data_IF_450907882197
#
_entry.id   IF_450907882197
#
_cell.length_a   1.000
_cell.length_b   1.000
_cell.length_c   1.000
_cell.angle_alpha   90.00
_cell.angle_beta   90.00
_cell.angle_gamma   90.00
#
_symmetry.space_group_name_H-M   'P 1'
#
loop_
_entity.id
_entity.type
_entity.pdbx_description
1 polymer ?
#
# COMPACT_ATOMS: atom_id res chain seq x y z
N UNK A 1 9.75 -9.37 -2.89
CA UNK A 1 8.91 -8.78 -1.94
C UNK A 1 7.95 -8.33 -2.62
N UNK A 2 6.52 -8.91 -1.62
CA UNK A 2 5.02 -8.96 -1.99
C UNK A 2 4.50 -7.23 -1.52
N UNK A 3 3.96 -6.43 -1.91
CA UNK A 3 3.30 -5.13 -1.68
C UNK A 3 1.93 -5.58 -1.59
N UNK A 4 1.24 -5.37 -0.79
CA UNK A 4 -0.54 -5.76 -0.96
C UNK A 4 -0.95 -4.06 -0.51
N UNK A 5 -2.01 -3.66 -0.91
CA UNK A 5 -3.01 -2.82 -0.84
C UNK A 5 -4.68 -2.75 -0.83
N UNK A 6 -5.19 -3.06 0.51
CA UNK A 6 -6.68 -3.35 0.20
C UNK A 6 -7.64 -2.11 0.86
N UNK A 7 -8.58 -1.23 0.47
CA UNK A 7 -9.37 -1.14 1.29
C UNK A 7 -10.45 -1.93 1.61
N UNK A 8 -10.60 -2.44 2.47
CA UNK A 8 -11.40 -3.17 3.00
C UNK A 8 -12.97 -2.81 3.34
N UNK A 9 -13.26 -1.43 3.28
CA UNK A 9 -14.78 -1.04 3.59
C UNK A 9 -15.22 -1.33 4.39
N UNK A 10 -14.95 -1.55 5.55
CA UNK A 10 -15.24 -2.34 7.21
C UNK A 10 -16.27 -3.38 7.19
N UNK A 11 -15.72 -4.45 5.88
CA UNK A 11 -15.82 -5.66 5.38
C UNK A 11 -14.88 -6.82 6.60
N UNK A 12 -15.76 -7.96 6.56
CA UNK A 12 -15.15 -8.94 6.92
C UNK A 12 -14.17 -9.25 6.48
N UNK A 13 -13.39 -10.28 6.80
CA UNK A 13 -12.23 -10.95 5.84
C UNK A 13 -12.86 -12.00 5.43
N UNK A 14 -12.27 -12.29 3.76
CA UNK A 14 -12.78 -13.45 2.88
C UNK A 14 -12.02 -14.39 3.73
N UNK A 15 -12.51 -16.25 3.56
CA UNK A 15 -12.27 -17.24 4.01
C UNK A 15 -11.01 -17.58 3.35
N UNK A 16 -10.47 -17.04 2.28
CA UNK A 16 -8.92 -17.71 1.65
C UNK A 16 -8.62 -16.22 1.08
N UNK A 17 -7.04 -16.25 0.97
CA UNK A 17 -6.15 -14.97 0.76
C UNK A 17 -5.14 -15.75 -0.39
N UNK A 18 -4.74 -16.82 -0.31
CA UNK A 18 -4.22 -17.26 -1.13
C UNK A 18 -3.57 -17.08 -2.48
N UNK A 19 -4.61 -16.34 -3.10
CA UNK A 19 -4.56 -15.94 -4.52
C UNK A 19 -3.91 -14.61 -4.74
N UNK A 20 -3.97 -13.58 -3.74
CA UNK A 20 -3.53 -12.45 -3.39
C UNK A 20 -2.22 -12.41 -2.82
N UNK A 21 -1.58 -13.91 -2.46
CA UNK A 21 -0.45 -13.64 -1.59
C UNK A 21 0.60 -14.55 -2.55
N UNK A 22 -0.12 -14.58 -3.52
CA UNK A 22 0.60 -15.92 -4.55
C UNK A 22 1.10 -16.89 -3.94
N UNK A 23 0.61 -17.27 -2.67
CA UNK A 23 0.83 -18.38 -2.42
C UNK A 23 0.35 -19.69 -2.89
N UNK A 24 1.26 -21.18 -3.02
CA UNK A 24 1.16 -22.53 -3.44
C UNK A 24 0.93 -22.90 -5.08
N UNK A 25 1.53 -21.85 -5.54
CA UNK A 25 1.96 -22.17 -7.23
C UNK A 25 2.71 -23.11 -7.27
N UNK A 26 2.90 -24.16 -8.23
CA UNK A 26 3.67 -25.75 -7.27
C UNK A 26 4.86 -25.06 -8.80
N UNK A 27 5.59 -23.92 -8.62
CA UNK A 27 6.96 -23.81 -9.44
C UNK A 27 7.83 -22.93 -8.26
N UNK A 28 8.59 -23.80 -7.80
CA UNK A 28 9.56 -23.32 -6.87
C UNK A 28 10.66 -22.27 -7.25
N UNK A 29 10.25 -21.75 -8.46
CA UNK A 29 10.88 -20.76 -8.81
C UNK A 29 10.13 -18.77 -8.33
N UNK A 30 10.68 -18.83 -6.90
CA UNK A 30 10.61 -17.70 -6.36
C UNK A 30 9.47 -16.93 -5.69
N UNK A 31 9.21 -17.41 -5.14
CA UNK A 31 7.73 -17.17 -4.03
C UNK A 31 8.86 -15.75 -3.25
N UNK A 32 7.72 -14.65 -2.45
CA UNK A 32 8.04 -14.00 -1.41
C UNK A 32 9.00 -14.43 -0.35
N UNK A 33 10.20 -13.34 -0.22
CA UNK A 33 10.65 -13.24 0.99
C UNK A 33 10.39 -12.58 2.48
N UNK A 34 9.90 -11.51 1.58
CA UNK A 34 9.04 -10.39 2.68
C UNK A 34 7.85 -10.15 1.79
N UNK A 35 6.59 -9.80 2.89
CA UNK A 35 5.24 -9.31 2.48
C UNK A 35 4.81 -8.23 3.12
N UNK A 36 4.78 -7.13 2.66
CA UNK A 36 3.61 -5.87 3.22
C UNK A 36 2.59 -6.03 3.08
N UNK A 37 1.65 -5.66 4.28
CA UNK A 37 0.13 -5.96 3.50
C UNK A 37 -0.25 -4.38 4.20
N UNK A 38 -0.93 -3.32 3.18
CA UNK A 38 -1.83 -2.45 3.95
C UNK A 38 -2.86 -2.31 3.60
N UNK A 39 -3.66 -2.48 4.83
CA UNK A 39 -5.44 -2.30 4.95
C UNK A 39 -5.63 -0.88 5.31
N UNK A 40 -7.02 -0.64 4.78
CA UNK A 40 -7.79 0.57 4.70
C UNK A 40 -9.02 0.36 5.38
N UNK A 41 -9.69 1.22 6.13
CA UNK A 41 -11.27 1.01 6.63
C UNK A 41 -11.62 -0.11 7.70
N UNK A 42 -10.55 -1.03 7.84
CA UNK A 42 -10.65 -2.03 9.12
C UNK A 42 -11.48 -1.44 9.82
N UNK A 43 -12.73 -2.63 10.09
CA UNK A 43 -13.40 -2.13 11.57
C UNK A 43 -12.57 -1.98 12.60
N UNK A 44 -12.85 -0.81 12.98
CA UNK A 44 -12.41 -0.80 14.81
C UNK A 44 -13.18 -0.78 15.64
N UNK A 45 -14.47 -0.96 15.48
CA UNK A 45 -14.95 -1.58 16.98
C UNK A 45 -14.30 -2.70 17.44
N UNK A 46 -14.08 -2.14 18.86
CA UNK A 46 -13.36 -3.89 20.02
C UNK A 46 -14.99 -4.54 19.69
N UNK A 47 -14.24 -5.77 18.95
CA UNK A 47 -15.51 -6.89 19.66
C UNK A 47 -15.36 -6.85 20.78
N UNK A 48 -16.79 -6.95 21.45
CA UNK A 48 -16.76 -7.25 23.03
C UNK A 48 -16.97 -8.78 23.26
N UNK A 49 -15.96 -9.88 22.64
CA UNK A 49 -16.04 -11.14 23.13
C UNK A 49 -14.34 -11.32 23.58
N UNK A 50 -14.16 -11.09 25.08
CA UNK A 50 -13.18 -11.30 25.94
C UNK A 50 -12.27 -12.51 24.97
N UNK A 51 -11.50 -12.72 24.47
CA UNK A 51 -10.31 -13.47 24.92
C UNK A 51 -8.91 -12.53 24.99
N UNK A 52 -8.33 -12.91 26.31
CA UNK A 52 -7.43 -12.04 26.61
C UNK A 52 -6.00 -12.30 25.87
N UNK A 53 -5.17 -10.91 25.81
CA UNK A 53 -3.30 -11.11 25.57
C UNK A 53 -3.11 -11.14 24.14
N UNK A 54 -3.98 -10.90 23.38
CA UNK A 54 -3.22 -10.96 21.75
C UNK A 54 -4.38 -9.79 21.01
N UNK A 55 -4.16 -8.69 20.97
CA UNK A 55 -5.25 -7.43 19.93
C UNK A 55 -4.94 -7.85 19.04
N UNK A 56 -5.50 -9.10 18.19
CA UNK A 56 -5.23 -8.85 16.68
C UNK A 56 -6.34 -8.77 16.13
N UNK A 57 -6.72 -7.90 15.23
CA UNK A 57 -8.21 -7.93 14.32
C UNK A 57 -7.74 -9.36 13.30
N UNK A 58 -9.27 -9.42 12.97
CA UNK A 58 -9.35 -10.70 12.06
C UNK A 58 -9.34 -10.97 10.65
N UNK A 59 -8.45 -9.67 10.35
CA UNK A 59 -7.76 -9.23 9.03
C UNK A 59 -6.06 -9.93 9.39
N UNK A 60 -5.65 -9.17 10.43
CA UNK A 60 -4.46 -9.87 10.52
C UNK A 60 -4.38 -11.22 11.28
N UNK A 61 -5.43 -11.60 12.06
CA UNK A 61 -5.62 -13.10 12.11
C UNK A 61 -5.60 -13.98 10.44
N UNK A 62 -6.25 -13.59 9.45
CA UNK A 62 -6.45 -14.19 8.55
C UNK A 62 -4.78 -14.34 7.77
N UNK A 63 -4.48 -13.12 7.65
CA UNK A 63 -3.14 -13.40 7.38
C UNK A 63 -2.28 -13.87 8.03
N UNK A 64 -2.16 -13.96 8.80
CA UNK A 64 -0.78 -14.72 10.21
C UNK A 64 -1.54 -16.20 9.71
N UNK A 65 -2.50 -17.03 9.73
CA UNK A 65 -2.78 -18.10 9.77
C UNK A 65 -2.26 -18.42 8.15
N UNK A 66 -3.21 -17.57 7.02
CA UNK A 66 -2.47 -18.09 5.31
C UNK A 66 -1.13 -17.93 5.39
N UNK A 67 -0.12 -17.10 6.07
CA UNK A 67 1.10 -17.30 6.12
C UNK A 67 1.98 -18.57 6.60
N UNK A 68 1.64 -18.75 7.70
CA UNK A 68 2.03 -19.52 8.53
C UNK A 68 2.54 -20.89 8.04
N UNK A 69 1.64 -21.13 7.28
CA UNK A 69 2.37 -22.60 6.50
C UNK A 69 3.76 -22.68 5.47
N UNK A 70 3.68 -21.51 5.20
CA UNK A 70 4.65 -21.03 4.27
C UNK A 70 6.23 -20.16 5.05
N UNK A 71 6.30 -20.30 6.05
CA UNK A 71 7.33 -20.05 6.75
C UNK A 71 7.84 -18.76 7.16
N UNK A 72 6.69 -17.55 6.70
CA UNK A 72 6.41 -16.19 7.46
C UNK A 72 6.26 -16.12 8.69
N UNK A 73 6.87 -15.33 9.26
CA UNK A 73 5.96 -14.79 10.88
C UNK A 73 5.86 -12.98 10.64
N UNK A 74 5.36 -12.59 11.66
CA UNK A 74 5.04 -11.11 11.33
C UNK A 74 6.05 -10.36 12.04
N UNK A 75 6.51 -9.50 11.19
CA UNK A 75 8.31 -8.88 11.90
C UNK A 75 7.52 -7.59 12.66
N UNK A 76 6.69 -6.79 12.29
CA UNK A 76 6.41 -5.80 12.38
C UNK A 76 4.16 -5.66 12.34
N UNK A 77 3.77 -4.98 13.07
CA UNK A 77 2.58 -4.08 12.80
C UNK A 77 1.82 -3.29 13.67
N UNK A 78 1.48 -1.86 12.52
CA UNK A 78 1.19 -0.91 13.04
C UNK A 78 -0.24 -0.79 12.62
N UNK A 79 -1.49 -0.04 13.63
CA UNK A 79 -2.43 0.71 13.45
C UNK A 79 -2.72 1.98 13.79
N UNK A 80 -3.33 2.44 12.95
CA UNK A 80 -3.88 3.73 13.20
C UNK A 80 -5.40 3.72 12.66
N UNK A 81 -6.19 3.57 13.63
CA UNK A 81 -8.02 3.66 13.81
C UNK A 81 -8.52 2.11 12.48
N UNK A 82 -8.72 2.73 11.51
CA UNK A 82 -8.51 1.31 10.23
C UNK A 82 -7.95 1.51 9.19
N UNK A 83 -6.24 1.68 9.21
CA UNK A 83 -5.65 1.81 8.56
C UNK A 83 -4.52 0.90 9.38
N UNK A 84 -4.15 -0.04 8.54
CA UNK A 84 -3.16 -1.02 9.62
C UNK A 84 -2.15 -1.36 8.47
N UNK A 85 -0.48 -1.47 8.90
CA UNK A 85 0.47 -1.96 7.94
C UNK A 85 0.75 -3.38 8.74
N UNK A 86 1.00 -4.52 7.91
CA UNK A 86 1.42 -5.81 8.42
C UNK A 86 2.09 -5.87 7.93
N UNK A 87 3.76 -6.45 8.29
CA UNK A 87 4.78 -6.81 7.96
C UNK A 87 5.65 -7.99 7.99
N UNK A 88 5.43 -8.99 6.93
CA UNK A 88 5.91 -10.38 7.37
C UNK A 88 7.35 -10.88 6.34
N UNK A 89 8.26 -11.38 7.11
CA UNK A 89 9.22 -11.98 6.49
C UNK A 89 9.29 -13.97 6.93
N UNK A 90 9.99 -14.40 6.24
CA UNK A 90 10.42 -16.26 6.12
C UNK A 90 11.32 -15.99 7.58
N UNK A 91 10.99 -16.89 8.29
CA UNK A 91 12.03 -17.00 9.53
C UNK A 91 13.37 -16.92 9.22
N UNK A 92 13.93 -17.06 8.42
CA UNK A 92 15.03 -17.78 8.25
C UNK A 92 16.07 -16.12 7.86
N UNK A 93 15.71 -15.24 7.78
CA UNK A 93 15.97 -13.75 7.34
C UNK A 93 15.87 -12.90 8.54
N UNK A 94 15.19 -13.20 9.88
CA UNK A 94 15.31 -12.74 10.88
C UNK A 94 16.42 -12.29 11.72
N UNK A 95 17.46 -13.06 11.23
CA UNK A 95 18.90 -12.82 12.19
C UNK A 95 19.56 -11.23 11.00
N UNK A 96 19.08 -11.32 10.60
CA UNK A 96 19.23 -10.07 8.90
C UNK A 96 18.29 -8.94 8.82
N UNK A 97 17.12 -8.51 9.64
CA UNK A 97 16.21 -7.91 10.10
C UNK A 97 16.71 -7.26 11.31
N UNK A 98 17.00 -5.64 11.09
CA UNK A 98 17.27 -4.86 12.21
C UNK A 98 16.32 -3.76 12.23
N UNK A 99 16.66 -3.54 13.67
CA UNK A 99 16.50 -1.67 13.67
C UNK A 99 14.64 -1.34 13.05
N UNK A 100 14.30 -1.96 13.67
CA UNK A 100 12.62 -2.43 13.03
C UNK A 100 11.52 -1.17 14.16
N UNK A 101 11.12 -0.01 13.39
CA UNK A 101 10.72 1.19 13.84
C UNK A 101 9.09 1.23 13.33
N UNK A 102 8.27 1.73 13.86
CA UNK A 102 6.96 2.23 13.36
C UNK A 102 6.79 3.74 13.71
N UNK A 103 6.10 4.30 12.74
CA UNK A 103 5.48 5.58 12.58
C UNK A 103 4.13 5.95 12.21
N UNK A 104 3.00 6.77 13.05
CA UNK A 104 2.19 6.59 11.95
C UNK A 104 1.90 8.62 12.18
N UNK A 105 1.06 8.97 11.55
CA UNK A 105 0.56 10.21 11.45
C UNK A 105 -1.30 10.72 10.71
N UNK A 106 -1.55 11.17 11.67
CA UNK A 106 -3.27 11.19 11.76
C UNK A 106 -3.23 12.07 10.42
N UNK A 107 -4.16 12.65 9.83
CA UNK A 107 -4.41 13.78 8.85
C UNK A 107 -6.04 13.96 8.77
N UNK A 108 -7.08 12.99 9.76
CA UNK A 108 -8.00 13.19 9.16
C UNK A 108 -8.43 14.13 10.73
N UNK A 109 -10.02 15.28 9.96
CA UNK A 109 -10.44 16.22 10.71
C UNK A 109 -9.48 16.93 11.71
N UNK A 110 -8.50 17.17 10.68
CA UNK A 110 -7.31 18.30 11.02
C UNK A 110 -6.30 18.05 11.93
N UNK A 111 -6.09 16.19 11.63
CA UNK A 111 -5.47 15.62 12.30
C UNK A 111 -5.20 14.58 13.74
N UNK A 112 -6.77 15.36 14.51
CA UNK A 112 -7.45 15.26 15.51
C UNK A 112 -7.87 13.91 15.45
N UNK A 113 -8.39 13.17 14.05
CA UNK A 113 -8.92 11.87 13.99
C UNK A 113 -8.08 10.90 12.60
N UNK A 114 -8.19 9.49 13.53
CA UNK A 114 -7.02 8.89 12.68
C UNK A 114 -7.87 7.96 11.39
N UNK A 115 -8.57 8.34 10.95
CA UNK A 115 -9.07 7.65 9.75
C UNK A 115 -8.76 7.95 8.19
N UNK A 116 -8.00 8.70 8.18
CA UNK A 116 -7.14 9.15 7.38
C UNK A 116 -5.37 9.45 7.46
N UNK A 117 -4.79 9.59 7.27
CA UNK A 117 -3.34 9.20 7.26
C UNK A 117 -2.73 8.71 6.66
N UNK A 118 -1.34 8.41 7.67
CA UNK A 118 -0.11 7.25 6.93
C UNK A 118 0.65 6.52 8.23
N UNK A 119 0.93 5.08 8.13
CA UNK A 119 1.61 4.41 8.86
C UNK A 119 2.54 3.53 8.31
N UNK A 120 3.92 3.71 8.82
CA UNK A 120 5.19 3.13 8.42
C UNK A 120 5.81 1.95 9.21
N UNK A 121 6.44 1.09 8.62
CA UNK A 121 7.08 0.14 9.26
C UNK A 121 8.39 0.35 8.28
N UNK A 122 9.94 0.59 9.15
CA UNK A 122 11.06 0.71 9.05
C UNK A 122 12.17 -0.47 9.35
N UNK A 123 13.32 -1.05 8.88
CA UNK A 123 14.29 -1.82 9.25
C UNK A 123 15.05 -1.59 8.24
N UNK A 124 16.25 -1.80 8.52
CA UNK A 124 17.52 -2.77 7.96
C UNK A 124 17.28 -4.04 7.65
N UNK A 125 17.71 -4.23 6.51
CA UNK A 125 17.60 -5.76 5.28
C UNK A 125 18.63 -5.91 4.94
N UNK A 126 19.39 -6.79 5.55
CA UNK A 126 20.88 -7.04 4.65
C UNK A 126 21.90 -6.04 4.51
N UNK A 127 21.67 -5.34 5.47
CA UNK A 127 22.28 -3.78 5.71
C UNK A 127 21.91 -2.58 4.74
N UNK A 128 20.66 -3.11 4.17
CA UNK A 128 19.86 -1.64 3.22
C UNK A 128 18.71 -1.66 4.12
N UNK A 129 17.93 -0.03 4.15
CA UNK A 129 17.00 0.71 4.96
C UNK A 129 16.24 0.74 3.58
N UNK A 130 15.11 -0.12 4.77
CA UNK A 130 13.65 0.14 3.90
C UNK A 130 12.93 0.41 4.66
N UNK A 131 11.73 1.21 3.96
CA UNK A 131 10.72 1.81 4.67
C UNK A 131 9.34 1.31 3.93
N UNK A 132 8.39 0.70 4.29
CA UNK A 132 7.12 0.54 3.81
C UNK A 132 5.55 1.68 4.84
N UNK A 133 5.63 2.19 3.91
CA UNK A 133 4.51 3.16 3.87
C UNK A 133 3.12 3.13 3.26
N UNK A 134 2.22 2.49 4.12
CA UNK A 134 0.43 2.29 3.82
C UNK A 134 -0.24 3.62 4.40
N UNK A 135 -0.90 4.40 2.84
CA UNK A 135 -1.72 5.84 3.34
C UNK A 135 -2.82 5.41 3.12
N UNK A 136 -4.17 6.35 3.53
CA UNK A 136 -5.36 6.48 3.66
C UNK A 136 -5.32 7.93 3.39
N UNK A 137 -5.91 8.74 2.25
CA UNK A 137 -5.33 9.69 1.53
C UNK A 137 -7.21 10.40 1.39
N UNK A 138 -7.69 11.82 1.69
CA UNK A 138 -8.76 12.21 0.96
C UNK A 138 -9.18 11.89 0.34
N UNK A 139 -10.79 11.38 0.47
CA UNK A 139 -11.95 10.76 -0.89
C UNK A 139 -11.98 12.12 -1.18
N UNK A 140 -12.82 11.51 -2.44
CA UNK A 140 -13.30 12.89 -3.44
C UNK A 140 -12.44 13.09 -4.30
N UNK A 141 -13.01 13.51 -5.65
CA UNK A 141 -12.67 14.36 -6.78
C UNK A 141 -11.93 16.11 -6.61
N UNK A 142 -12.40 16.58 -5.80
CA UNK A 142 -11.52 18.08 -5.59
C UNK A 142 -10.87 18.14 -4.69
N UNK A 143 -10.61 17.00 -4.12
CA UNK A 143 -9.30 16.76 -2.80
C UNK A 143 -7.94 16.49 -3.41
N UNK A 144 -7.67 16.77 -4.50
CA UNK A 144 -6.64 16.25 -5.12
C UNK A 144 -5.19 17.33 -4.52
N UNK A 145 -5.08 18.38 -4.17
CA UNK A 145 -4.17 19.36 -3.60
C UNK A 145 -4.59 18.84 -1.94
N UNK A 146 -5.42 18.57 -1.21
CA UNK A 146 -5.13 18.17 -0.13
C UNK A 146 -4.71 16.43 0.37
N UNK A 147 -4.96 15.31 -0.70
CA UNK A 147 -3.93 14.55 -0.57
C UNK A 147 -3.08 14.83 -0.81
N UNK A 148 -2.13 16.26 -1.38
CA UNK A 148 -0.68 16.39 -1.62
C UNK A 148 -0.42 17.07 -0.51
N UNK A 149 -1.15 17.79 0.67
CA UNK A 149 -0.98 18.40 2.01
C UNK A 149 -0.49 16.85 2.81
N UNK A 150 -1.79 16.07 2.75
CA UNK A 150 -1.61 15.29 3.76
C UNK A 150 -0.61 14.22 3.52
N UNK A 151 -0.06 13.73 2.17
CA UNK A 151 1.62 13.37 2.02
C UNK A 151 2.93 14.09 2.62
N UNK A 152 2.72 15.27 2.23
CA UNK A 152 3.94 16.10 2.84
C UNK A 152 3.74 16.05 4.32
N UNK A 153 2.76 16.10 4.87
CA UNK A 153 2.65 16.18 6.73
C UNK A 153 3.07 15.05 6.94
N UNK A 154 2.59 13.76 6.43
CA UNK A 154 3.40 12.47 6.70
C UNK A 154 4.29 12.16 6.49
N UNK A 155 5.19 12.45 5.23
CA UNK A 155 6.71 12.70 5.32
C UNK A 155 7.34 13.57 5.89
N UNK A 156 6.80 14.66 6.28
CA UNK A 156 7.70 15.52 7.38
C UNK A 156 7.80 15.34 8.88
N UNK A 157 6.34 14.81 9.42
CA UNK A 157 6.10 14.28 10.56
C UNK A 157 7.18 13.11 11.26
N UNK A 158 6.70 11.92 10.18
CA UNK A 158 7.03 10.65 10.59
C UNK A 158 9.00 10.73 10.02
N UNK A 159 9.20 10.33 11.90
CA UNK A 159 10.48 10.49 12.31
C UNK A 159 11.40 8.96 12.84
N UNK A 160 12.50 8.53 12.36
CA UNK A 160 13.00 7.54 12.56
C UNK A 160 14.26 7.85 13.76
N UNK A 161 14.44 7.17 14.60
CA UNK A 161 15.50 7.01 15.56
C UNK A 161 16.72 6.38 14.87
N UNK A 162 17.62 6.74 15.11
CA UNK A 162 19.40 6.19 15.08
C UNK A 162 20.14 6.44 13.56
N UNK A 163 21.29 5.91 13.54
CA UNK A 163 21.64 6.55 12.01
C UNK A 163 21.48 5.97 11.00
N UNK A 164 21.62 5.96 9.86
CA UNK A 164 21.37 5.83 8.85
C UNK A 164 20.41 6.58 7.38
N UNK A 165 18.73 6.66 8.45
CA UNK A 165 17.67 7.32 7.90
C UNK A 165 16.56 7.66 8.61
N UNK A 166 16.13 8.69 8.69
CA UNK A 166 15.76 9.76 9.85
C UNK A 166 14.47 9.79 9.08
N UNK A 167 14.27 10.60 7.90
CA UNK A 167 12.83 10.51 7.39
C UNK A 167 12.47 9.37 6.22
N UNK A 168 11.33 8.96 5.97
CA UNK A 168 11.03 8.30 5.06
C UNK A 168 11.34 8.13 3.90
N UNK A 169 11.85 9.29 3.68
CA UNK A 169 12.62 9.75 2.10
C UNK A 169 14.51 9.16 1.97
N UNK A 170 14.71 9.31 3.27
CA UNK A 170 15.86 8.93 3.31
C UNK A 170 16.65 7.37 3.60
N UNK A 171 15.79 6.48 3.32
CA UNK A 171 15.65 4.92 2.79
C UNK A 171 16.26 4.46 2.22
N UNK A 172 16.61 3.80 1.71
CA UNK A 172 17.37 2.91 0.36
C UNK A 172 16.53 2.32 -0.23
N UNK A 173 15.58 1.96 0.14
CA UNK A 173 13.98 1.68 -0.76
C UNK A 173 12.80 2.59 0.20
N UNK A 174 11.88 2.77 -0.41
CA UNK A 174 10.60 3.22 0.06
C UNK A 174 9.50 2.35 -0.93
N UNK A 175 8.66 1.92 -0.46
CA UNK A 175 7.29 1.73 -1.16
C UNK A 175 6.58 2.66 -0.40
N UNK A 176 5.53 3.28 -1.01
CA UNK A 176 4.25 4.26 -0.67
C UNK A 176 3.27 3.68 -1.22
N UNK A 177 2.63 3.24 -0.33
CA UNK A 177 1.22 2.41 -1.14
C UNK A 177 -0.11 2.92 -0.03
N UNK A 178 -1.23 2.35 -0.83
CA UNK A 178 -2.37 2.13 0.12
C UNK A 178 -4.02 2.82 -0.71
N UNK A 179 -4.58 3.00 -0.22
CA UNK A 179 -6.28 4.06 -1.36
C UNK A 179 -5.97 5.46 -0.76
N UNK A 180 -4.89 5.69 -2.20
CA UNK A 180 -3.90 7.23 -2.20
C UNK A 180 -5.46 8.11 -2.47
N UNK A 181 -6.78 7.64 -3.05
CA UNK A 181 -7.84 8.04 -3.39
C UNK A 181 -7.81 8.99 -4.87
N UNK A 182 -6.77 9.01 -5.09
CA UNK A 182 -6.09 9.56 -6.50
C UNK A 182 -7.50 9.23 -7.30
N UNK A 183 -7.94 10.16 -8.27
CA UNK A 183 -9.23 9.99 -9.33
C UNK A 183 -8.84 10.43 -10.67
N UNK A 184 -9.86 9.99 -12.31
CA UNK A 184 -9.39 10.14 -13.38
C UNK A 184 -10.39 11.84 -13.21
N UNK A 185 -9.85 13.07 -13.52
CA UNK A 185 -10.44 13.79 -13.89
C UNK A 185 -10.89 13.97 -15.57
N UNK A 186 -11.60 14.85 -15.88
CA UNK A 186 -11.73 15.73 -17.34
C UNK A 186 -12.94 14.42 -17.92
N UNK A 187 -12.84 13.31 -17.80
CA UNK A 187 -14.22 12.61 -18.39
C UNK A 187 -14.98 12.61 -17.44
N UNK A 188 -15.90 12.25 -18.30
CA UNK A 188 -17.24 11.90 -17.22
C UNK A 188 -17.30 10.67 -17.39
N UNK A 189 -18.43 10.23 -16.36
CA UNK A 189 -18.62 8.34 -16.11
C UNK A 189 -18.82 7.74 -17.40
N UNK A 190 -19.52 8.06 -18.43
CA UNK A 190 -19.94 7.34 -19.57
C UNK A 190 -18.87 7.16 -20.41
N UNK A 191 -17.95 8.08 -20.54
CA UNK A 191 -16.71 7.70 -21.29
C UNK A 191 -15.34 6.69 -20.36
N UNK A 192 -15.49 7.02 -19.10
CA UNK A 192 -14.74 6.50 -18.03
C UNK A 192 -15.36 4.46 -18.56
N UNK A 193 -16.56 4.23 -18.04
CA UNK A 193 -17.12 2.98 -18.31
C UNK A 193 -17.00 2.82 -19.90
N UNK A 194 -16.82 3.24 -20.67
CA UNK A 194 -16.81 2.98 -22.43
C UNK A 194 -15.20 2.50 -22.54
N UNK A 195 -14.29 3.31 -21.80
CA UNK A 195 -13.02 2.81 -22.21
C UNK A 195 -12.14 1.49 -21.28
N UNK A 196 -12.90 1.59 -20.02
CA UNK A 196 -13.17 0.24 -19.21
C UNK A 196 -13.45 -1.20 -20.12
N UNK A 197 -14.74 -0.79 -20.68
CA UNK A 197 -15.60 -2.03 -21.42
C UNK A 197 -14.97 -2.35 -22.70
N UNK A 198 -13.87 -1.19 -23.06
CA UNK A 198 -13.39 -1.55 -24.50
C UNK A 198 -12.08 -2.12 -24.69
N UNK A 199 -11.45 -2.21 -23.20
CA UNK A 199 -10.15 -2.21 -22.86
C UNK A 199 -8.97 -1.09 -23.47
N UNK A 200 -9.40 0.00 -23.10
CA UNK A 200 -8.82 0.75 -23.64
C UNK A 200 -8.41 1.81 -22.31
N UNK A 201 -7.74 1.37 -21.71
CA UNK A 201 -7.60 1.76 -20.09
C UNK A 201 -6.29 2.83 -20.35
N UNK A 202 -5.46 3.03 -21.38
CA UNK A 202 -4.58 3.74 -21.31
C UNK A 202 -4.97 5.09 -22.09
N UNK A 203 -6.24 5.53 -22.39
CA UNK A 203 -6.83 6.77 -22.52
C UNK A 203 -7.12 7.36 -20.99
N UNK A 204 -6.88 6.88 -20.13
CA UNK A 204 -7.68 7.05 -18.97
C UNK A 204 -6.38 7.62 -18.17
N UNK A 205 -4.85 7.42 -18.47
CA UNK A 205 -3.48 7.32 -17.84
C UNK A 205 -3.39 9.02 -17.84
N UNK A 206 -3.50 9.76 -18.87
CA UNK A 206 -3.17 11.09 -18.66
C UNK A 206 -4.06 11.98 -17.56
N UNK A 207 -5.21 11.64 -17.80
CA UNK A 207 -6.30 12.23 -16.24
C UNK A 207 -6.55 11.51 -15.02
N UNK A 208 -5.60 10.39 -14.59
CA UNK A 208 -4.98 10.07 -13.56
C UNK A 208 -4.50 11.55 -12.65
N UNK A 209 -5.27 11.89 -11.53
CA UNK A 209 -4.60 12.33 -11.02
C UNK A 209 -2.95 12.16 -10.48
N UNK A 210 -2.65 11.03 -10.13
CA UNK A 210 -1.71 10.65 -9.49
C UNK A 210 -0.33 10.71 -10.63
N UNK A 211 -0.82 10.55 -11.84
CA UNK A 211 -0.17 10.36 -12.77
C UNK A 211 0.31 11.99 -13.39
N UNK A 212 -1.00 12.69 -13.70
CA UNK A 212 -0.61 14.26 -13.67
C UNK A 212 0.28 14.67 -12.44
N UNK A 213 0.40 14.20 -11.08
CA UNK A 213 1.08 14.59 -10.18
C UNK A 213 2.63 14.33 -10.15
N UNK A 214 2.66 13.19 -10.74
CA UNK A 214 3.88 12.68 -10.83
C UNK A 214 5.00 13.90 -12.27
N UNK A 215 4.39 14.25 -12.86
CA UNK A 215 4.82 15.20 -13.85
C UNK A 215 4.80 16.21 -12.84
N UNK A 216 4.34 16.79 -12.25
CA UNK A 216 3.81 18.04 -12.07
C UNK A 216 4.65 18.60 -10.26
N UNK A 217 4.85 17.71 -9.22
CA UNK A 217 5.01 17.68 -8.33
C UNK A 217 6.16 17.14 -7.92
N UNK A 218 7.41 18.30 -7.32
CA UNK A 218 8.64 17.64 -7.18
C UNK A 218 8.95 16.95 -6.48
N UNK A 219 7.99 15.99 -5.04
CA UNK A 219 8.28 15.49 -4.06
C UNK A 219 8.18 13.76 -4.77
N UNK A 220 7.61 13.67 -5.83
CA UNK A 220 7.30 12.38 -6.45
C UNK A 220 8.56 12.03 -7.43
N UNK A 221 9.24 13.03 -7.86
CA UNK A 221 10.48 13.05 -8.19
C UNK A 221 11.13 11.67 -7.75
N UNK A 222 11.74 10.33 -8.86
CA UNK A 222 11.97 9.24 -8.52
C UNK A 222 11.52 7.89 -7.60
N UNK A 223 9.94 8.49 -7.59
CA UNK A 223 8.79 7.50 -7.26
C UNK A 223 8.97 6.36 -8.76
N UNK A 224 8.70 5.43 -9.05
CA UNK A 224 8.30 4.67 -9.90
C UNK A 224 7.02 4.10 -9.71
N UNK A 225 6.05 3.54 -10.35
CA UNK A 225 5.29 2.62 -10.55
C UNK A 225 5.17 1.56 -12.02
N UNK A 226 4.27 0.77 -12.11
CA UNK A 226 3.85 0.01 -12.71
C UNK A 226 2.92 0.59 -13.97
N UNK A 227 2.59 0.03 -15.11
CA UNK A 227 1.79 0.27 -16.18
C UNK A 227 0.66 -0.38 -15.02
N UNK A 228 -0.73 0.39 -15.30
CA UNK A 228 -2.34 -0.02 -14.72
C UNK A 228 -2.69 -0.51 -15.73
N UNK A 229 -2.10 -1.87 -16.04
CA UNK A 229 -3.01 -2.93 -17.34
C UNK A 229 -4.19 -3.36 -16.38
N UNK A 230 -4.59 -2.90 -15.35
CA UNK A 230 -6.04 -3.52 -14.77
C UNK A 230 -6.83 -2.31 -14.56
N UNK A 231 -8.24 -2.91 -14.65
CA UNK A 231 -9.53 -1.87 -14.62
C UNK A 231 -9.25 -1.39 -13.19
N UNK A 232 -9.95 -0.05 -13.30
CA UNK A 232 -10.24 0.76 -11.96
C UNK A 232 -10.53 0.49 -10.89
N UNK A 233 -9.93 0.53 -9.63
CA UNK A 233 -10.14 -0.69 -8.40
C UNK A 233 -11.51 -0.26 -7.47
N UNK A 234 -11.87 1.07 -7.80
CA UNK A 234 -13.34 1.58 -7.35
C UNK A 234 -14.14 2.43 -8.50
N UNK A 235 -15.11 2.45 -8.16
CA UNK A 235 -15.90 1.89 -6.97
C UNK A 235 -16.97 0.52 -7.14
N UNK A 236 -17.13 -0.65 -6.51
CA UNK A 236 -17.63 -1.12 -6.91
C UNK A 236 -19.11 -1.28 -6.18
N UNK A 237 -20.19 -2.02 -6.38
CA UNK A 237 -21.01 -3.17 -5.57
C UNK A 237 -20.50 -4.19 -5.14
N UNK A 238 -20.68 -4.00 -3.69
CA UNK A 238 -19.93 -5.33 -2.58
C UNK A 238 -20.68 -6.42 -3.34
N UNK A 239 -19.90 -7.44 -3.06
CA UNK A 239 -20.60 -8.92 -3.54
C UNK A 239 -20.20 -9.13 -4.90
N UNK A 240 -19.99 -7.95 -5.99
CA UNK A 240 -19.84 -8.45 -7.07
C UNK A 240 -18.66 -7.71 -7.53
N UNK A 241 -18.52 -7.65 -9.27
CA UNK A 241 -17.67 -6.81 -10.24
C UNK A 241 -17.79 -6.00 -11.20
N UNK A 242 -19.45 -5.22 -10.38
CA UNK A 242 -20.00 -4.05 -11.52
C UNK A 242 -19.74 -3.01 -10.47
N UNK A 243 -19.01 -1.86 -11.67
CA UNK A 243 -18.91 -0.81 -10.87
C UNK A 243 -20.51 0.30 -10.36
N UNK A 244 -20.25 1.15 -9.09
CA UNK A 244 -21.33 1.32 -8.83
C UNK A 244 -22.50 1.99 -9.29
N UNK A 245 -23.71 1.21 -9.27
CA UNK A 245 -25.01 1.15 -9.75
C UNK A 245 -25.57 2.03 -8.95
N UNK A 246 -25.44 2.41 -7.58
CA UNK A 246 -26.13 3.34 -6.58
C UNK A 246 -26.25 5.02 -7.10
N UNK A 247 -27.52 5.40 -6.73
CA UNK A 247 -27.77 7.07 -6.79
C UNK A 247 -26.56 7.79 -6.94
N UNK A 248 -25.55 7.65 -6.16
CA UNK A 248 -24.19 8.29 -6.40
C UNK A 248 -22.90 7.98 -7.96
N UNK A 249 -23.21 7.24 -8.41
CA UNK A 249 -23.04 6.67 -9.49
C UNK A 249 -21.49 7.21 -9.25
N UNK A 250 -20.53 6.74 -8.73
CA UNK A 250 -19.46 7.16 -8.54
C UNK A 250 -18.46 6.65 -9.58
N UNK A 251 -17.82 7.69 -10.34
CA UNK A 251 -16.96 7.63 -11.36
C UNK A 251 -15.60 6.23 -10.87
N UNK A 252 -15.40 5.48 -11.72
CA UNK A 252 -14.29 4.47 -11.17
C UNK A 252 -13.01 4.97 -11.50
N UNK A 253 -11.80 4.86 -10.52
CA UNK A 253 -10.77 5.23 -10.64
C UNK A 253 -10.12 4.28 -9.60
N UNK A 254 -8.74 4.20 -9.93
CA UNK A 254 -7.37 3.92 -9.79
C UNK A 254 -6.83 4.44 -7.62
N UNK A 255 -8.05 4.06 -7.30
CA UNK A 255 -7.03 4.73 -5.81
C UNK A 255 -6.36 3.96 -5.32
N UNK A 256 -6.51 2.88 -5.24
CA UNK A 256 -5.59 1.88 -4.64
C UNK A 256 -4.25 1.80 -5.22
N UNK A 257 -3.37 1.67 -4.86
CA UNK A 257 -1.65 1.81 -5.54
C UNK A 257 -0.55 1.42 -4.97
N UNK A 258 0.19 1.36 -5.67
CA UNK A 258 1.39 0.73 -4.54
C UNK A 258 2.64 1.26 -5.80
N UNK A 259 3.81 2.24 -5.30
CA UNK A 259 4.84 2.96 -5.75
C UNK A 259 5.84 2.59 -5.26
N UNK A 260 7.32 2.45 -5.32
CA UNK A 260 8.74 2.67 -4.73
C UNK A 260 9.51 3.81 -5.42
N UNK A 261 10.62 4.12 -4.44
CA UNK A 261 11.65 4.80 -4.64
C UNK A 261 13.01 4.15 -4.05
N UNK A 262 13.92 4.30 -4.97
CA UNK A 262 14.95 4.00 -4.93
C UNK A 262 15.96 5.20 -4.68
N UNK A 263 16.62 5.32 -2.99
CA UNK A 263 17.84 6.07 -3.14
C UNK A 263 18.79 6.48 -4.15
N UNK A 264 19.33 7.23 -4.74
CA UNK A 264 20.20 7.74 -5.89
C UNK A 264 21.41 7.33 -5.16
N UNK A 265 22.51 6.26 -6.07
CA UNK A 265 23.72 6.17 -4.96
C UNK A 265 23.91 7.73 -4.72
N UNK A 266 24.59 8.17 -3.45
CA UNK A 266 25.12 8.72 -3.11
C UNK A 266 26.81 9.31 -3.65
N UNK A 267 26.99 10.36 -4.32
CA UNK A 267 27.55 10.63 -5.10
C UNK A 267 29.21 10.94 -4.18
N UNK A 268 29.21 10.03 -2.79
CA UNK A 268 30.36 10.56 -2.37
C UNK A 268 31.21 9.11 -1.75
N UNK A 269 32.42 8.66 -1.05
CA UNK A 269 33.03 7.45 -1.29
C UNK A 269 32.67 7.15 0.46
N UNK A 270 32.31 6.20 -0.22
CA UNK A 270 31.47 4.97 1.25
C UNK A 270 32.51 5.27 2.38
N UNK A 271 32.28 5.76 3.57
CA UNK A 271 33.21 5.69 4.49
C UNK A 271 33.44 4.35 5.02
N UNK A 272 33.25 3.22 4.40
CA UNK A 272 33.90 1.83 4.87
C UNK A 272 34.71 1.00 3.80
N UNK A 273 35.07 1.81 2.37
CA UNK A 273 35.90 1.65 1.47
C UNK A 273 35.21 0.13 0.54
N UNK A 274 33.99 -0.28 1.02
CA UNK A 274 33.35 -1.02 0.55
C UNK A 274 32.30 -0.42 -0.55
N UNK A 275 32.64 -0.75 -1.61
CA UNK A 275 31.47 -0.63 -2.73
C UNK A 275 30.03 -0.90 -2.38
N UNK A 276 29.34 0.24 -2.93
CA UNK A 276 28.14 0.27 -2.65
C UNK A 276 27.29 -0.63 -3.59
N UNK A 277 27.10 -1.96 -3.30
CA UNK A 277 26.15 -2.64 -3.71
C UNK A 277 25.21 -1.79 -4.06
N UNK A 278 24.96 -1.18 -5.72
CA UNK A 278 23.71 -0.50 -6.29
C UNK A 278 22.42 -1.68 -6.21
N UNK A 279 21.19 -0.61 -5.03
CA UNK A 279 19.94 -1.79 -4.85
C UNK A 279 19.46 -1.37 -6.36
N UNK A 280 19.11 -2.89 -6.42
CA UNK A 280 17.78 -2.43 -8.01
C UNK A 280 16.73 -3.19 -7.59
N UNK A 281 15.43 -2.52 -7.94
CA UNK A 281 14.45 -3.34 -8.03
C UNK A 281 14.09 -3.29 -9.53
N UNK A 282 13.54 -4.54 -9.73
CA UNK A 282 12.90 -5.04 -11.18
C UNK A 282 10.87 -5.53 -10.08
N UNK A 283 10.34 -4.94 -11.06
CA UNK A 283 8.88 -5.20 -10.82
C UNK A 283 8.79 -6.60 -11.31
N UNK A 284 8.03 -7.83 -10.94
CA UNK A 284 7.68 -8.64 -11.53
C UNK A 284 6.04 -8.86 -11.80
N UNK A 285 5.39 -8.48 -10.93
CA UNK A 285 4.27 -8.28 -11.43
C UNK A 285 3.17 -6.98 -10.85
N UNK A 286 2.50 -6.59 -11.10
CA UNK A 286 1.23 -5.21 -10.64
C UNK A 286 0.17 -5.61 -11.13
N UNK A 287 -1.27 -5.98 -10.48
CA UNK A 287 -2.15 -6.24 -10.74
C UNK A 287 -3.45 -5.83 -9.49
N UNK A 288 -4.84 -5.87 -10.28
CA UNK A 288 -5.57 -6.33 -9.02
C UNK A 288 -6.60 -7.46 -8.94
N UNK A 289 -6.60 -7.75 -7.75
CA UNK A 289 -7.54 -9.41 -7.80
C UNK A 289 -9.16 -9.05 -7.84
N UNK A 290 -9.33 -9.42 -8.78
CA UNK A 290 -11.22 -9.40 -9.16
C UNK A 290 -11.86 -9.99 -8.67
N UNK A 291 -11.20 -11.50 -8.49
CA UNK A 291 -12.00 -12.27 -7.54
C UNK A 291 -12.45 -12.11 -5.83
N UNK A 292 -12.06 -10.81 -5.45
CA UNK A 292 -12.20 -10.37 -4.03
C UNK A 292 -13.09 -9.54 -4.14
N UNK A 293 -14.34 -9.70 -3.56
CA UNK A 293 -15.55 -8.96 -3.67
C UNK A 293 -16.27 -8.46 -2.50
N UNK A 294 -15.71 -8.83 -0.97
CA UNK A 294 -15.93 -8.43 -0.13
C UNK A 294 -15.77 -6.83 0.29
N UNK A 295 -15.32 -6.11 -0.75
CA UNK A 295 -15.39 -4.51 -0.54
C UNK A 295 -15.87 -4.07 -1.71
N UNK A 296 -16.28 -2.68 -1.50
CA UNK A 296 -16.38 -2.09 -2.91
C UNK A 296 -14.86 -1.36 -3.73
N UNK A 297 -14.29 -1.58 -2.97
CA UNK A 297 -12.60 -1.86 -4.08
C UNK A 297 -12.32 -3.19 -3.89
N UNK A 298 -11.19 -3.51 -4.90
CA UNK A 298 -10.27 -4.75 -4.93
C UNK A 298 -8.96 -4.51 -4.60
N UNK A 299 -8.21 -5.78 -4.38
CA UNK A 299 -7.39 -5.42 -3.97
C UNK A 299 -5.99 -5.38 -4.65
N UNK A 300 -4.83 -4.77 -4.54
CA UNK A 300 -3.79 -4.73 -5.33
C UNK A 300 -2.55 -5.17 -4.80
N UNK A 301 -1.76 -6.20 -5.35
CA UNK A 301 -0.29 -6.73 -5.60
C UNK A 301 0.41 -6.59 -6.69
#
# INVERSE_FOLDING_TARGET
ITVVTWNVGTAMPPDDVTSLLHLGGGDDSGGADMIAIGLQEVNSMLNKRLKDALFTDQWSELFMDALAPFNFVLVSSLRMQGVILLLFAKYYHLPFLRDVQTDCTRTGLGGYWGNKGGVSVRLAAFGHMLCFLNCHLPAHMDKAEQRKDNFQTILSLQQFQGPGAQGILDHDLVFWFGDLNFRIESYDLHFVKFAIDSDQLHQLWEKDQLNMAKNTWPILKGFQEGPLNFAPTFKFDVGTNKYDTSAKKRKPAWTDRILWKVKAPGGGPSPSGRKSHRLQVTQHSYRSHMEYTVSDHKPVA
#
